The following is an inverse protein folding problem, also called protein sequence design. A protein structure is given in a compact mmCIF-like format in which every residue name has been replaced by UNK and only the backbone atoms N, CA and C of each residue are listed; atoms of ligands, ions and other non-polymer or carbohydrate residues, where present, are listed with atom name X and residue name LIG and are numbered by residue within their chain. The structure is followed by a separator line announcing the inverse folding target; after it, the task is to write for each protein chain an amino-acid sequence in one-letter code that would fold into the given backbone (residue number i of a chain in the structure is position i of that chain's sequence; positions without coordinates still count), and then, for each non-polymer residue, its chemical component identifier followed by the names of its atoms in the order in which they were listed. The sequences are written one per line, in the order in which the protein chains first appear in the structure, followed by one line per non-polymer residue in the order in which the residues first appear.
data_IF_843154497271
#
_entry.id   IF_843154497271
#
_cell.length_a   1.000
_cell.length_b   1.000
_cell.length_c   1.000
_cell.angle_alpha   90.00
_cell.angle_beta   90.00
_cell.angle_gamma   90.00
#
_symmetry.space_group_name_H-M   'P 1'
#
loop_
_entity.id
_entity.type
_entity.pdbx_description
1 polymer ?
#
# COMPACT_ATOMS: atom_id res chain seq x y z
N UNK A 1 24.80 12.62 -3.47
CA UNK A 1 24.58 12.85 -2.16
C UNK A 1 25.05 11.99 -1.11
N UNK A 2 24.93 12.40 -0.20
CA UNK A 2 26.33 11.57 0.72
C UNK A 2 25.19 10.69 1.51
N UNK A 3 25.66 9.32 2.35
CA UNK A 3 24.95 8.60 2.59
C UNK A 3 23.73 8.93 4.17
N UNK A 4 23.93 9.51 4.55
CA UNK A 4 23.05 10.63 5.34
C UNK A 4 22.22 11.40 4.74
N UNK A 5 22.50 11.94 3.93
CA UNK A 5 21.43 12.44 3.20
C UNK A 5 20.26 11.72 2.20
N UNK A 6 20.99 10.49 1.87
CA UNK A 6 20.07 9.24 1.12
C UNK A 6 19.61 8.58 2.72
N UNK A 7 19.92 8.71 3.47
CA UNK A 7 18.94 8.37 5.07
C UNK A 7 17.53 9.22 5.68
N UNK A 8 18.40 10.44 5.16
CA UNK A 8 17.01 11.32 5.92
C UNK A 8 16.06 11.36 4.60
N UNK A 9 16.36 11.05 3.32
CA UNK A 9 15.21 11.17 2.39
C UNK A 9 15.03 10.17 2.41
N UNK A 10 15.09 9.11 3.04
CA UNK A 10 14.13 7.63 3.07
C UNK A 10 13.71 8.13 4.48
N UNK A 11 14.15 8.56 5.50
CA UNK A 11 12.87 8.83 6.67
C UNK A 11 11.81 9.42 6.52
N UNK A 12 11.80 10.75 5.81
CA UNK A 12 11.10 11.63 4.85
C UNK A 12 9.93 11.01 4.00
N UNK A 13 10.27 10.63 2.82
CA UNK A 13 9.77 9.24 2.30
C UNK A 13 8.41 8.95 2.83
N UNK A 14 9.05 7.73 3.97
CA UNK A 14 8.60 6.86 4.65
C UNK A 14 7.16 7.74 5.46
N UNK A 15 7.70 8.84 6.48
CA UNK A 15 6.96 9.94 6.80
C UNK A 15 5.48 10.26 5.96
N UNK A 16 6.15 10.73 4.81
CA UNK A 16 4.73 11.37 3.51
C UNK A 16 3.84 9.77 3.18
N UNK A 17 4.46 8.78 3.20
CA UNK A 17 3.43 7.40 2.65
C UNK A 17 2.99 7.30 4.07
N UNK A 18 3.23 7.14 5.03
CA UNK A 18 2.35 7.08 6.39
C UNK A 18 1.24 8.06 6.40
N UNK A 19 1.50 9.01 6.61
CA UNK A 19 0.48 10.25 6.14
C UNK A 19 -0.46 10.09 5.40
N UNK A 20 0.31 9.41 3.93
CA UNK A 20 -0.47 9.84 3.19
C UNK A 20 -1.37 8.28 3.33
N UNK A 21 -1.47 7.20 3.93
CA UNK A 21 -1.67 6.02 4.25
C UNK A 21 -3.00 6.17 5.42
N UNK A 22 -2.40 7.06 6.11
CA UNK A 22 -3.90 7.23 7.17
C UNK A 22 -4.93 8.52 6.47
N UNK A 23 -4.34 9.32 5.52
CA UNK A 23 -5.37 10.36 5.08
C UNK A 23 -6.52 9.18 4.14
N UNK A 24 -5.82 8.10 3.79
CA UNK A 24 -6.52 7.42 3.09
C UNK A 24 -7.56 6.55 3.69
N UNK A 25 -7.29 5.92 5.36
CA UNK A 25 -8.25 5.71 6.19
C UNK A 25 -8.94 6.80 6.91
N UNK A 26 -8.54 8.31 7.45
CA UNK A 26 -9.61 8.93 7.61
C UNK A 26 -10.61 8.93 6.72
N UNK A 27 -10.39 8.57 4.97
CA UNK A 27 -11.41 9.18 4.15
C UNK A 27 -12.34 7.98 4.09
N UNK A 28 -12.09 7.20 4.96
CA UNK A 28 -13.08 6.08 5.31
C UNK A 28 -12.92 5.16 4.22
N UNK A 29 -11.27 4.54 3.69
CA UNK A 29 -10.77 3.37 3.30
C UNK A 29 -10.77 2.77 4.79
N UNK A 30 -10.80 1.43 4.64
CA UNK A 30 -10.71 0.30 5.14
C UNK A 30 -9.47 -0.94 4.65
N UNK A 31 -8.77 -1.21 5.71
CA UNK A 31 -7.33 -2.12 5.14
C UNK A 31 -7.78 -3.35 6.15
N UNK A 32 -6.85 -4.49 5.64
CA UNK A 32 -7.08 -5.50 5.51
C UNK A 32 -5.91 -6.36 5.32
N UNK A 33 -5.04 -7.25 6.18
CA UNK A 33 -3.77 -8.08 5.86
C UNK A 33 -4.12 -9.41 5.14
N UNK A 34 -3.57 -9.79 3.97
CA UNK A 34 -3.53 -11.13 2.94
C UNK A 34 -2.28 -11.88 2.43
N UNK A 35 -1.56 -12.26 4.08
CA UNK A 35 -0.01 -13.10 4.23
C UNK A 35 1.13 -12.12 4.42
N UNK A 36 1.51 -11.16 2.97
CA UNK A 36 2.61 -10.51 2.99
C UNK A 36 2.31 -8.91 2.62
N UNK A 37 0.98 -8.85 2.38
CA UNK A 37 0.20 -7.32 1.32
C UNK A 37 -1.00 -6.89 2.46
N UNK A 38 -1.15 -5.98 2.35
CA UNK A 38 -2.25 -5.13 2.47
C UNK A 38 -3.31 -4.63 1.53
N UNK A 39 -4.53 -4.99 1.40
CA UNK A 39 -5.42 -4.30 0.52
C UNK A 39 -6.25 -3.26 1.52
N UNK A 40 -5.93 -2.57 0.74
CA UNK A 40 -6.62 -0.76 1.31
C UNK A 40 -7.99 -0.90 0.25
N UNK A 41 -8.79 -0.66 0.44
CA UNK A 41 -10.31 -0.80 0.03
C UNK A 41 -11.11 0.49 0.75
N UNK A 42 -11.98 0.78 -0.20
CA UNK A 42 -13.52 2.10 0.38
C UNK A 42 -14.55 1.30 -0.44
N UNK A 43 -15.43 1.29 1.26
CA UNK A 43 -16.60 0.50 0.36
C UNK A 43 -17.46 1.29 -0.76
N UNK A 44 -17.46 2.47 -0.64
CA UNK A 44 -18.46 3.62 -2.00
C UNK A 44 -17.18 3.85 -3.28
N UNK A 45 -16.64 4.32 -2.85
CA UNK A 45 -15.30 5.27 -4.14
C UNK A 45 -14.61 4.33 -4.43
N UNK A 46 -15.00 4.41 -5.99
CA UNK A 46 -13.84 3.65 -6.99
C UNK A 46 -12.42 4.09 -7.42
N UNK A 47 -11.92 5.42 -6.40
CA UNK A 47 -10.96 6.16 -6.79
C UNK A 47 -9.83 5.57 -6.51
N UNK A 48 -8.68 5.26 -7.18
CA UNK A 48 -7.59 4.59 -7.40
C UNK A 48 -6.77 4.11 -5.79
N UNK A 49 -6.58 5.38 -5.95
CA UNK A 49 -5.63 5.67 -4.38
C UNK A 49 -6.42 5.23 -2.96
N UNK A 50 -7.52 4.79 -3.15
CA UNK A 50 -8.64 4.47 -2.26
C UNK A 50 -8.59 2.87 -1.94
N UNK A 51 -8.02 2.01 -3.16
CA UNK A 51 -8.82 0.87 -3.70
C UNK A 51 -7.20 -0.03 -4.37
N UNK A 52 -5.90 0.28 -3.72
CA UNK A 52 -4.93 -0.91 -4.00
C UNK A 52 -4.48 -1.80 -2.87
N UNK A 53 -3.56 -2.75 -3.46
CA UNK A 53 -2.58 -3.91 -2.99
C UNK A 53 -1.08 -3.05 -2.61
N UNK A 54 -0.77 -3.18 -1.86
CA UNK A 54 0.79 -2.79 -0.94
C UNK A 54 1.70 -3.99 -0.44
N UNK A 55 3.07 -4.07 -0.14
CA UNK A 55 3.52 -4.63 0.31
C UNK A 55 2.75 -4.58 1.37
N UNK A 56 3.33 -5.06 2.74
CA UNK A 56 3.48 -4.69 4.46
C UNK A 56 4.68 -4.14 4.92
N UNK A 57 4.26 -3.40 5.66
CA UNK A 57 5.70 -2.54 6.37
C UNK A 57 6.46 -3.66 7.09
N UNK A 58 8.12 -3.43 6.74
CA UNK A 58 9.27 -4.50 7.08
C UNK A 58 9.38 -5.21 6.37
N UNK A 59 8.73 -5.34 5.25
CA UNK A 59 8.49 -6.75 4.61
C UNK A 59 9.91 -6.47 3.28
N UNK A 60 10.63 -7.46 3.26
CA UNK A 60 12.07 -7.27 2.31
C UNK A 60 11.68 -7.38 0.83
N UNK A 61 10.81 -8.82 0.60
CA UNK A 61 10.52 -8.99 -0.79
C UNK A 61 9.10 -10.01 -0.15
N UNK A 62 8.16 -9.67 -1.15
CA UNK A 62 6.85 -10.45 -1.66
C UNK A 62 6.68 -11.14 -2.73
N UNK A 63 6.08 -12.33 -2.55
CA UNK A 63 6.03 -13.38 -3.22
C UNK A 63 4.75 -12.46 -4.65
N UNK A 64 5.16 -12.92 -5.95
CA UNK A 64 4.09 -13.02 -7.22
C UNK A 64 2.63 -13.80 -6.70
N UNK A 65 2.18 -14.35 -5.88
CA UNK A 65 1.95 -15.12 -4.95
C UNK A 65 0.69 -14.27 -3.88
N UNK A 66 1.90 -14.01 -3.28
CA UNK A 66 0.62 -13.23 -2.43
C UNK A 66 0.32 -11.87 -2.80
N UNK A 67 1.02 -11.12 -3.99
CA UNK A 67 0.56 -9.76 -4.71
C UNK A 67 -1.02 -10.41 -5.25
N UNK A 68 -1.12 -11.77 -5.83
CA UNK A 68 -2.17 -11.95 -6.39
C UNK A 68 -3.26 -12.84 -5.68
N UNK A 69 -3.44 -12.94 -4.42
CA UNK A 69 -4.29 -12.72 -3.31
C UNK A 69 -4.72 -11.67 -2.98
N UNK A 70 -3.87 -11.12 -2.60
CA UNK A 70 -4.20 -9.51 -2.58
C UNK A 70 -4.94 -9.01 -3.32
N UNK A 71 -4.76 -9.21 -4.92
CA UNK A 71 -5.46 -8.83 -6.51
C UNK A 71 -6.97 -9.45 -6.25
N UNK A 72 -7.20 -10.35 -5.91
CA UNK A 72 -8.59 -11.30 -5.74
C UNK A 72 -8.83 -10.81 -4.82
N UNK A 73 -8.62 -10.40 -3.30
CA UNK A 73 -9.95 -9.79 -2.94
C UNK A 73 -10.39 -8.60 -3.34
N UNK A 74 -9.01 -7.90 -3.48
CA UNK A 74 -9.75 -6.82 -4.09
C UNK A 74 -10.96 -6.67 -5.32
N UNK A 75 -10.65 -7.99 -6.58
CA UNK A 75 -12.33 -8.04 -7.30
C UNK A 75 -13.01 -8.78 -6.21
N UNK A 76 -12.77 -9.42 -5.51
CA UNK A 76 -14.70 -9.79 -4.84
C UNK A 76 -14.92 -9.21 -4.20
N UNK A 77 -14.26 -7.41 -3.66
CA UNK A 77 -15.02 -6.40 -3.75
C UNK A 77 -15.41 -5.31 -4.58
N UNK A 78 -15.41 -6.19 -5.84
CA UNK A 78 -15.82 -5.39 -6.93
C UNK A 78 -15.01 -3.83 -7.13
N UNK A 79 -13.89 -4.05 -6.87
CA UNK A 79 -12.50 -2.87 -7.42
C UNK A 79 -11.80 -3.14 -8.08
N UNK A 80 -10.97 -2.43 -9.04
CA UNK A 80 -10.37 -2.87 -10.02
C UNK A 80 -8.99 -3.35 -9.36
N UNK A 81 -8.00 -4.32 -10.13
CA UNK A 81 -7.09 -4.56 -9.60
C UNK A 81 -5.55 -3.84 -9.98
N UNK A 82 -5.06 -3.42 -8.50
CA UNK A 82 -3.98 -2.37 -8.67
C UNK A 82 -3.04 -2.67 -7.30
N UNK A 83 -2.09 -2.71 -7.70
CA UNK A 83 -0.78 -2.93 -6.74
C UNK A 83 -0.01 -1.25 -6.43
N UNK A 84 -0.03 -0.54 -5.76
CA UNK A 84 1.12 0.05 -5.38
C UNK A 84 2.29 -0.34 -4.68
N UNK A 85 3.23 -0.16 -5.21
CA UNK A 85 4.36 -0.34 -4.49
C UNK A 85 5.18 0.95 -4.84
N UNK A 86 5.72 1.33 -3.53
CA UNK A 86 6.92 2.85 -3.44
C UNK A 86 8.15 2.21 -3.54
N UNK A 87 8.74 2.48 -4.64
CA UNK A 87 10.35 2.08 -4.50
C UNK A 87 11.15 3.13 -3.83
N UNK A 88 12.48 2.30 -3.44
CA UNK A 88 13.71 3.58 -2.70
C UNK A 88 13.40 3.52 -1.44
N UNK A 89 12.09 2.72 -0.81
CA UNK A 89 11.90 3.13 0.89
C UNK A 89 12.98 2.21 1.63
#
# INVERSE_FOLDING_TARGET
MNKTEIKEARVTLRRVQAHLHQTHLNLGAEEQSVGFVDVVHHASSALPNLNYVTPRRNTAWVSGKHIADGIAVLRDLGRRARVRFVDGL
#
